data_IF_078161550287
#
_entry.id   IF_078161550287
#
_cell.length_a   1.000
_cell.length_b   1.000
_cell.length_c   1.000
_cell.angle_alpha   90.00
_cell.angle_beta   90.00
_cell.angle_gamma   90.00
#
_symmetry.space_group_name_H-M   'P 1'
#
loop_
_entity.id
_entity.type
_entity.pdbx_description
1 polymer ?
#
# COMPACT_ATOMS: atom_id res chain seq x y z
N UNK A 1 4.05 -6.83 -1.81
CA UNK A 1 3.89 -5.23 -2.17
C UNK A 1 2.75 -5.24 -3.35
N UNK A 2 3.77 -5.07 -4.64
CA UNK A 2 3.69 -5.77 -5.96
C UNK A 2 2.11 -6.09 -6.16
N UNK A 3 1.99 -7.66 -5.81
CA UNK A 3 1.02 -8.41 -5.61
C UNK A 3 -0.22 -8.05 -5.08
N UNK A 4 -0.23 -7.47 -4.13
CA UNK A 4 -1.37 -6.94 -3.36
C UNK A 4 -1.90 -6.02 -4.42
N UNK A 5 -1.28 -5.15 -5.17
CA UNK A 5 -1.75 -3.73 -5.96
C UNK A 5 -2.50 -4.45 -7.53
N UNK A 6 -2.37 -5.65 -7.69
CA UNK A 6 -3.19 -6.72 -8.43
C UNK A 6 -4.10 -7.00 -7.91
N UNK A 7 -4.16 -7.68 -7.14
CA UNK A 7 -5.46 -8.08 -6.31
C UNK A 7 -6.02 -7.66 -6.12
N UNK A 8 -5.98 -6.30 -5.18
CA UNK A 8 -7.06 -5.05 -5.14
C UNK A 8 -7.07 -4.01 -5.98
N UNK A 9 -7.20 -4.32 -7.13
CA UNK A 9 -7.34 -3.50 -8.24
C UNK A 9 -6.59 -2.21 -8.33
N UNK A 10 -5.66 -1.96 -7.91
CA UNK A 10 -4.67 -0.91 -7.08
C UNK A 10 -4.43 0.22 -8.23
N UNK A 11 -4.51 -0.38 -9.20
CA UNK A 11 -3.89 0.29 -10.55
C UNK A 11 -5.36 0.66 -11.91
N UNK A 12 -4.82 1.58 -12.55
CA UNK A 12 -5.59 1.62 -14.30
C UNK A 12 -4.96 1.75 -14.99
N UNK A 13 -4.47 3.25 -15.42
CA UNK A 13 -3.58 3.74 -16.24
C UNK A 13 -1.92 3.34 -15.95
N UNK A 14 -1.92 2.86 -14.51
CA UNK A 14 -0.35 2.67 -14.31
C UNK A 14 0.58 3.81 -13.86
N UNK A 15 0.30 5.20 -14.51
CA UNK A 15 1.41 5.68 -14.16
C UNK A 15 1.93 6.76 -13.18
N UNK A 16 1.15 6.48 -11.83
CA UNK A 16 1.14 6.91 -10.90
C UNK A 16 1.74 5.65 -9.83
N UNK A 17 1.56 4.36 -10.20
CA UNK A 17 1.71 3.15 -9.49
C UNK A 17 3.40 3.00 -9.14
N UNK A 18 4.26 3.23 -10.05
CA UNK A 18 5.29 3.20 -9.21
C UNK A 18 6.16 3.99 -8.17
N UNK A 19 5.30 5.32 -7.76
CA UNK A 19 5.35 6.04 -6.65
C UNK A 19 4.60 5.39 -5.82
N UNK A 20 3.65 5.59 -6.05
CA UNK A 20 2.42 4.41 -4.62
C UNK A 20 2.88 3.28 -4.45
N UNK A 21 3.80 2.38 -5.20
CA UNK A 21 4.50 1.10 -4.26
C UNK A 21 5.64 1.59 -3.50
N UNK A 22 6.10 2.89 -3.98
CA UNK A 22 7.96 3.08 -3.04
C UNK A 22 7.71 3.57 -2.26
N UNK A 23 6.26 4.41 -2.51
CA UNK A 23 5.37 5.52 -0.99
C UNK A 23 5.02 4.18 0.20
N UNK A 24 4.22 3.10 -0.54
CA UNK A 24 3.68 2.49 0.38
C UNK A 24 4.87 1.31 1.17
N UNK A 25 5.80 1.31 0.38
CA UNK A 25 6.99 0.52 1.19
C UNK A 25 7.71 1.27 2.02
N UNK A 26 8.17 2.48 2.11
CA UNK A 26 8.44 3.45 2.53
C UNK A 26 7.41 3.74 4.23
N UNK A 27 6.28 3.73 3.44
CA UNK A 27 5.07 3.54 4.95
C UNK A 27 5.00 2.52 6.37
N UNK A 28 5.30 1.47 5.46
CA UNK A 28 5.39 -0.09 6.33
C UNK A 28 6.78 -0.10 6.63
N UNK A 29 7.72 0.22 6.42
CA UNK A 29 8.62 0.21 6.94
C UNK A 29 9.09 1.19 8.11
N UNK A 30 8.40 2.62 8.07
CA UNK A 30 8.21 3.40 8.90
C UNK A 30 7.46 2.57 10.40
N UNK A 31 6.56 1.62 9.78
CA UNK A 31 5.95 1.49 10.88
C UNK A 31 5.14 2.41 11.47
N UNK A 32 4.26 3.78 10.96
CA UNK A 32 2.92 4.79 11.54
C UNK A 32 1.78 4.30 11.40
N UNK A 33 1.74 3.95 10.60
CA UNK A 33 0.16 3.45 9.75
C UNK A 33 -0.65 2.30 10.50
N UNK A 34 0.29 0.94 11.11
CA UNK A 34 -0.32 0.39 11.72
C UNK A 34 -1.79 -0.58 10.83
N UNK A 35 -2.28 -0.69 11.43
CA UNK A 35 -3.30 -1.73 10.43
C UNK A 35 -4.76 -0.56 10.08
N UNK A 36 -4.83 0.42 10.09
CA UNK A 36 -5.43 2.09 10.68
C UNK A 36 -5.71 2.33 9.34
N UNK A 37 -6.75 2.35 8.56
CA UNK A 37 -6.62 3.26 6.86
C UNK A 37 -6.76 4.09 7.19
N UNK A 38 -7.05 5.04 7.74
CA UNK A 38 -7.28 6.58 7.33
C UNK A 38 -5.58 7.49 7.90
N UNK A 39 -4.98 6.06 8.56
CA UNK A 39 -3.54 6.60 8.48
C UNK A 39 -2.57 5.81 7.10
N UNK A 40 -3.24 5.14 6.71
CA UNK A 40 -2.95 4.73 5.25
C UNK A 40 -2.92 5.67 4.23
N UNK A 41 -4.39 6.53 4.39
CA UNK A 41 -4.61 7.55 3.87
C UNK A 41 -4.01 8.02 3.43
N UNK A 42 -3.66 8.93 5.08
CA UNK A 42 -2.72 10.29 5.17
C UNK A 42 -1.43 9.89 4.68
N UNK A 43 -0.63 8.84 5.37
CA UNK A 43 0.63 8.43 4.73
C UNK A 43 0.76 8.46 3.21
N UNK A 44 -0.53 8.30 2.27
CA UNK A 44 0.10 8.20 0.86
C UNK A 44 -0.40 9.38 0.36
N UNK A 45 -0.99 10.39 1.21
CA UNK A 45 -1.44 11.94 0.84
C UNK A 45 -0.42 12.06 -0.50
N UNK A 46 0.64 12.16 -0.41
CA UNK A 46 1.62 12.62 -1.28
C UNK A 46 1.62 12.22 -2.82
N UNK A 47 1.13 10.80 -3.16
CA UNK A 47 0.86 10.28 -3.99
C UNK A 47 -0.43 10.63 -5.10
N UNK A 48 -0.40 11.54 -6.01
CA UNK A 48 -1.73 11.25 -6.38
C UNK A 48 -2.13 10.54 -7.59
N UNK A 49 -3.50 10.02 -7.54
CA UNK A 49 -3.69 9.62 -8.90
C UNK A 49 -5.05 10.06 -9.66
N UNK A 50 -4.93 10.31 -10.80
CA UNK A 50 -6.37 10.78 -11.37
C UNK A 50 -7.07 9.88 -11.59
N UNK A 51 -6.65 8.44 -12.02
CA UNK A 51 -7.49 7.02 -12.15
C UNK A 51 -8.44 6.96 -11.14
N UNK A 52 -8.21 7.59 -9.78
CA UNK A 52 -9.20 7.36 -8.51
C UNK A 52 -9.16 6.31 -7.92
N UNK A 53 -8.00 5.40 -8.18
CA UNK A 53 -7.64 4.36 -7.52
C UNK A 53 -7.27 4.15 -6.20
N UNK A 54 -7.60 5.08 -5.57
CA UNK A 54 -7.19 5.05 -3.64
C UNK A 54 -7.83 3.91 -2.98
N UNK A 55 -8.62 3.83 -2.86
CA UNK A 55 -9.90 2.40 -1.86
C UNK A 55 -9.23 1.47 -2.39
N UNK A 56 -8.92 0.42 -4.16
CA UNK A 56 -7.71 -0.55 -3.52
C UNK A 56 -6.25 -0.29 -3.64
N UNK A 57 -5.67 0.90 -3.69
CA UNK A 57 -4.03 1.43 -3.12
C UNK A 57 -4.24 1.10 -1.83
N UNK A 58 -5.24 2.12 -0.77
CA UNK A 58 -5.34 1.08 0.76
C UNK A 58 -5.61 -0.30 1.09
N UNK A 59 -6.64 -0.90 0.11
CA UNK A 59 -6.87 -2.19 0.43
C UNK A 59 -5.57 -3.22 0.14
N UNK A 60 -4.68 -2.61 -0.69
CA UNK A 60 -3.27 -3.53 -1.15
C UNK A 60 -2.34 -3.04 -0.21
N UNK A 61 -2.24 -1.79 0.02
CA UNK A 61 -0.93 -1.52 1.23
C UNK A 61 -1.75 -2.01 2.58
N UNK A 62 -2.84 -2.06 3.42
CA UNK A 62 -2.93 -3.23 4.26
C UNK A 62 -2.96 -4.47 4.37
N UNK A 63 -3.35 -5.50 3.51
CA UNK A 63 -3.06 -6.21 2.57
C UNK A 63 -1.64 -6.85 2.79
N UNK A 64 -0.91 -6.11 1.94
CA UNK A 64 0.97 -6.17 2.30
C UNK A 64 1.11 -6.08 3.13
N UNK A 65 0.79 -5.14 4.51
CA UNK A 65 1.30 -4.99 5.80
C UNK A 65 1.22 -6.27 6.26
N UNK A 66 -0.18 -7.00 6.58
CA UNK A 66 -0.26 -8.30 7.17
C UNK A 66 0.19 -8.87 6.48
N UNK A 67 0.30 -9.30 5.05
CA UNK A 67 1.35 -10.59 4.13
C UNK A 67 2.97 -10.51 5.01
N UNK A 68 3.68 -9.41 4.94
CA UNK A 68 4.82 -9.02 5.51
C UNK A 68 5.44 -8.97 7.07
N UNK A 69 3.91 -8.70 7.64
CA UNK A 69 4.01 -9.12 9.27
C UNK A 69 3.86 -10.99 9.22
N UNK A 70 3.55 -11.77 8.93
CA UNK A 70 3.29 -12.94 8.51
C UNK A 70 4.26 -13.96 8.44
N UNK A 71 5.13 -13.03 6.88
CA UNK A 71 5.89 -13.62 6.53
C UNK A 71 7.23 -13.29 7.92
N UNK A 72 8.00 -12.18 8.24
CA UNK A 72 8.31 -11.99 9.27
C UNK A 72 8.65 -12.87 10.35
N UNK A 73 7.13 -13.28 11.02
CA UNK A 73 6.81 -14.61 11.74
C UNK A 73 7.12 -15.70 11.68
N UNK A 74 6.98 -16.09 10.15
CA UNK A 74 7.33 -17.78 9.50
C UNK A 74 8.88 -17.54 9.73
N UNK A 75 9.55 -16.53 9.34
CA UNK A 75 11.02 -16.43 9.66
C UNK A 75 11.87 -16.38 11.10
N UNK A 76 11.18 -15.66 11.88
CA UNK A 76 11.66 -16.00 13.39
C UNK A 76 12.01 -17.18 13.82
#
# INVERSE_FOLDING_TARGET
MQEAFIAHDALQCGFCTPGQIMSAVGLINEGHAGNDPERVREGMSGNLCRCSAYVGIVEAVLDAQATLADEKERAA
#
